data_IF_351649721218
#
_entry.id   IF_351649721218
#
_cell.length_a   1.000
_cell.length_b   1.000
_cell.length_c   1.000
_cell.angle_alpha   90.00
_cell.angle_beta   90.00
_cell.angle_gamma   90.00
#
_symmetry.space_group_name_H-M   'P 1'
#
loop_
_entity.id
_entity.type
_entity.pdbx_description
1 polymer ?
#
# COMPACT_ATOMS: atom_id res chain seq x y z
N UNK A 1 -12.67 -12.75 -8.35
CA UNK A 1 -11.65 -11.26 -6.70
C UNK A 1 -12.46 -10.51 -7.18
N UNK A 2 -12.42 -9.93 -5.39
CA UNK A 2 -12.99 -8.49 -5.88
C UNK A 2 -11.50 -7.44 -5.50
N UNK A 3 -11.62 -5.92 -5.26
CA UNK A 3 -10.53 -5.12 -5.41
C UNK A 3 -10.12 -5.83 -3.76
N UNK A 4 -10.93 -6.11 -2.94
CA UNK A 4 -10.61 -5.96 -1.25
C UNK A 4 -9.76 -7.64 -1.31
N UNK A 5 -10.17 -8.35 -1.88
CA UNK A 5 -9.24 -9.92 -2.10
C UNK A 5 -7.81 -9.21 -2.40
N UNK A 6 -7.79 -8.32 -3.63
CA UNK A 6 -6.55 -8.72 -4.37
C UNK A 6 -5.86 -7.49 -3.44
N UNK A 7 -6.30 -6.63 -3.03
CA UNK A 7 -5.25 -5.45 -1.84
C UNK A 7 -5.01 -6.36 -0.38
N UNK A 8 -5.99 -7.50 -0.40
CA UNK A 8 -5.23 -8.15 0.91
C UNK A 8 -4.63 -9.15 0.79
N UNK A 9 -4.42 -9.60 -1.17
CA UNK A 9 -3.27 -10.67 -0.70
C UNK A 9 -2.40 -10.07 -1.20
N UNK A 10 -1.84 -8.59 -1.48
CA UNK A 10 -0.84 -8.41 -1.81
C UNK A 10 -0.24 -7.00 -0.38
N UNK A 11 -1.39 -7.34 0.74
CA UNK A 11 -1.17 -6.66 1.56
C UNK A 11 -0.89 -7.83 2.97
N UNK A 12 -1.67 -7.93 3.32
CA UNK A 12 -1.72 -8.73 4.55
C UNK A 12 -1.60 -9.75 4.57
N UNK A 13 -2.50 -10.96 3.88
CA UNK A 13 -1.85 -12.32 2.97
C UNK A 13 -0.11 -12.60 2.79
N UNK A 14 0.40 -11.47 2.06
CA UNK A 14 1.51 -11.34 1.74
C UNK A 14 2.83 -11.60 3.13
N UNK A 15 2.42 -10.74 3.97
CA UNK A 15 3.45 -10.63 4.84
C UNK A 15 3.00 -11.95 6.11
N UNK A 16 1.49 -12.84 5.83
CA UNK A 16 1.19 -13.42 6.54
C UNK A 16 2.25 -15.26 6.31
N UNK A 17 2.19 -14.82 4.72
CA UNK A 17 2.54 -16.20 4.37
C UNK A 17 4.64 -16.11 4.29
N UNK A 18 4.95 -15.16 4.40
CA UNK A 18 6.48 -14.49 4.72
C UNK A 18 6.68 -14.63 6.06
N UNK A 19 5.32 -15.02 7.07
CA UNK A 19 5.94 -14.54 8.60
C UNK A 19 6.15 -13.13 9.38
N UNK A 20 5.61 -12.27 8.24
CA UNK A 20 6.32 -10.56 9.15
C UNK A 20 5.29 -9.98 9.38
N UNK A 21 3.74 -10.61 9.35
CA UNK A 21 2.66 -9.95 10.11
C UNK A 21 2.69 -9.73 11.11
N UNK A 22 3.62 -9.42 11.90
CA UNK A 22 3.69 -8.32 13.00
C UNK A 22 4.39 -7.31 12.62
N UNK A 23 5.11 -7.28 11.30
CA UNK A 23 6.68 -6.54 10.98
C UNK A 23 5.73 -5.52 9.66
N UNK A 24 4.91 -6.09 9.13
CA UNK A 24 4.48 -5.28 7.47
C UNK A 24 2.91 -5.58 7.56
N UNK A 25 2.55 -5.07 6.69
CA UNK A 25 1.22 -5.38 5.61
C UNK A 25 0.10 -4.95 6.09
N UNK A 26 0.04 -4.31 7.64
CA UNK A 26 -1.03 -3.22 7.95
C UNK A 26 -0.77 -1.79 8.19
N UNK A 27 -1.27 -0.94 8.33
CA UNK A 27 -1.22 0.59 9.38
C UNK A 27 -1.40 0.09 10.59
N UNK A 28 -0.94 0.20 11.51
CA UNK A 28 -0.58 -0.36 12.85
C UNK A 28 0.34 0.29 13.57
N UNK A 29 0.13 0.91 14.66
CA UNK A 29 0.85 0.94 15.62
C UNK A 29 2.07 0.10 15.74
N UNK A 30 3.53 0.49 15.76
CA UNK A 30 4.57 -0.52 16.01
C UNK A 30 5.06 -1.42 14.75
N UNK A 31 4.29 -1.20 13.70
CA UNK A 31 4.88 -1.99 12.50
C UNK A 31 5.35 -1.17 11.44
N UNK A 32 6.57 -1.55 10.98
CA UNK A 32 7.43 -0.99 9.98
C UNK A 32 6.10 -0.27 9.09
N UNK A 33 6.95 1.36 8.93
CA UNK A 33 6.26 2.09 8.27
C UNK A 33 6.79 2.34 6.57
N UNK A 34 5.74 0.98 6.11
CA UNK A 34 6.14 0.31 4.98
C UNK A 34 4.98 0.76 3.93
N UNK A 35 4.67 2.05 2.86
CA UNK A 35 3.39 2.30 2.45
C UNK A 35 3.60 3.25 0.95
N UNK A 36 2.48 2.69 0.21
CA UNK A 36 2.31 3.33 -0.75
C UNK A 36 1.38 4.49 -0.86
N UNK A 37 1.12 5.75 -1.09
CA UNK A 37 0.52 6.55 -1.54
C UNK A 37 0.12 6.88 -3.28
N UNK A 38 -1.06 6.60 -3.40
CA UNK A 38 -1.87 6.45 -4.67
C UNK A 38 -2.61 7.82 -4.62
N UNK A 39 -2.34 8.05 -6.27
CA UNK A 39 -3.15 9.85 -7.08
C UNK A 39 -4.81 9.51 -6.93
N UNK A 40 -5.08 8.12 -6.84
CA UNK A 40 -6.51 7.87 -6.73
C UNK A 40 -6.94 6.66 -5.18
N UNK A 41 -7.99 6.96 -4.86
CA UNK A 41 -9.21 5.80 -4.62
C UNK A 41 -9.58 4.69 -5.41
N UNK A 42 -8.85 3.74 -5.34
CA UNK A 42 -9.33 2.91 -5.75
C UNK A 42 -10.62 1.88 -5.94
N UNK A 43 -11.07 2.56 -4.77
CA UNK A 43 -12.88 2.11 -4.50
C UNK A 43 -13.64 2.79 -5.19
N UNK A 44 -12.91 3.86 -5.78
CA UNK A 44 -14.31 5.13 -6.42
C UNK A 44 -14.16 5.19 -8.03
N UNK A 45 -13.08 4.13 -8.50
CA UNK A 45 -12.79 4.33 -10.21
C UNK A 45 -13.49 3.02 -10.48
N UNK A 46 -13.72 3.22 -11.92
CA UNK A 46 -14.00 1.86 -12.71
C UNK A 46 -12.79 0.95 -12.79
N UNK A 47 -12.86 -0.44 -12.86
CA UNK A 47 -11.88 -1.56 -12.64
C UNK A 47 -11.18 -0.64 -13.78
N UNK A 48 -11.53 -1.08 -14.75
CA UNK A 48 -10.34 -0.22 -16.15
C UNK A 48 -9.14 0.92 -15.81
N UNK A 49 -9.41 1.95 -14.88
CA UNK A 49 -8.80 2.63 -14.56
C UNK A 49 -7.88 2.83 -13.57
N UNK A 50 -7.55 1.18 -12.82
CA UNK A 50 -6.87 0.65 -11.74
C UNK A 50 -5.36 0.83 -12.43
N UNK A 51 -5.30 0.75 -13.70
CA UNK A 51 -4.01 0.25 -13.98
C UNK A 51 -3.47 1.65 -14.49
N UNK A 52 -4.07 2.95 -14.34
CA UNK A 52 -4.00 4.40 -14.51
C UNK A 52 -3.25 4.98 -13.56
N UNK A 53 -3.43 4.24 -11.95
CA UNK A 53 -2.98 4.48 -10.94
C UNK A 53 -1.51 4.86 -10.77
N UNK A 54 -1.16 6.49 -10.36
CA UNK A 54 -0.15 6.65 -9.90
C UNK A 54 0.51 6.01 -8.55
N UNK A 55 1.61 5.87 -8.12
CA UNK A 55 2.39 6.39 -6.76
C UNK A 55 2.73 7.29 -6.75
N UNK A 56 2.32 8.44 -5.65
CA UNK A 56 3.00 9.49 -5.40
C UNK A 56 3.99 9.81 -4.53
N UNK A 57 4.51 8.55 -3.43
CA UNK A 57 4.52 8.26 -2.62
C UNK A 57 5.45 6.81 -2.15
N UNK A 58 6.56 6.35 -1.89
CA UNK A 58 6.76 5.25 -1.15
C UNK A 58 7.52 5.53 -0.22
N UNK A 59 6.92 5.09 1.15
CA UNK A 59 7.93 4.85 2.14
C UNK A 59 8.26 3.77 2.82
N UNK A 60 9.37 3.17 2.81
CA UNK A 60 10.54 1.92 3.03
C UNK A 60 10.68 2.03 4.63
N UNK A 61 10.41 1.03 5.73
CA UNK A 61 10.51 1.87 7.20
C UNK A 61 10.74 3.26 7.69
N UNK A 62 9.72 3.56 6.99
CA UNK A 62 9.56 4.74 7.65
C UNK A 62 10.66 6.26 6.51
N UNK A 63 11.28 5.66 5.44
CA UNK A 63 12.37 6.56 4.99
C UNK A 63 11.39 6.47 3.52
N UNK A 64 11.42 8.22 3.02
CA UNK A 64 10.94 8.34 1.49
C UNK A 64 11.88 7.49 0.58
N UNK A 65 11.77 6.36 0.04
CA UNK A 65 12.25 6.20 -1.30
C UNK A 65 11.84 6.14 -2.69
N UNK A 66 10.44 6.99 -2.96
CA UNK A 66 10.27 7.50 -3.76
C UNK A 66 9.42 8.35 -4.05
N UNK A 67 9.34 9.29 -4.36
CA UNK A 67 8.47 10.56 -4.61
C UNK A 67 9.08 11.65 -3.61
N UNK A 68 7.98 12.50 -2.68
CA UNK A 68 8.54 13.84 -1.97
C UNK A 68 7.20 13.63 -0.91
N UNK A 69 7.86 14.17 0.30
CA UNK A 69 6.36 14.43 1.07
C UNK A 69 5.98 16.18 1.08
N UNK A 70 6.91 17.17 -0.08
CA UNK A 70 6.39 18.45 0.25
C UNK A 70 5.21 18.79 -0.14
N UNK A 71 4.39 19.05 0.20
CA UNK A 71 2.92 19.45 0.17
C UNK A 71 1.26 18.70 0.43
N UNK A 72 2.12 17.62 1.00
CA UNK A 72 1.23 16.48 1.97
C UNK A 72 0.57 17.62 2.68
#
# INVERSE_FOLDING_TARGET
MSLEDALQAFTLNAAFVNHLEEQTGSIEVGKQADLALLDQNLFRVAPEAISDTKVLLTLFEGKVVYGHLDGL
#
